data_IF_207395494379
#
_entry.id   IF_207395494379
#
_cell.length_a   1.000
_cell.length_b   1.000
_cell.length_c   1.000
_cell.angle_alpha   90.00
_cell.angle_beta   90.00
_cell.angle_gamma   90.00
#
_symmetry.space_group_name_H-M   'P 1'
#
loop_
_entity.id
_entity.type
_entity.pdbx_description
1 polymer ?
#
# COMPACT_ATOMS: atom_id res chain seq x y z
N UNK A 1 -29.10 11.24 10.36
CA UNK A 1 -28.23 11.47 11.70
C UNK A 1 -28.33 9.61 12.01
N UNK A 2 -29.00 9.19 12.60
CA UNK A 2 -28.86 7.45 13.06
C UNK A 2 -28.25 6.47 11.85
N UNK A 3 -29.13 6.40 10.89
CA UNK A 3 -28.86 6.09 9.45
C UNK A 3 -27.31 6.20 9.05
N UNK A 4 -27.11 7.80 9.10
CA UNK A 4 -25.86 8.41 8.46
C UNK A 4 -24.53 7.54 9.17
N UNK A 5 -25.30 7.74 10.41
CA UNK A 5 -24.44 7.09 11.55
C UNK A 5 -23.74 5.46 11.22
N UNK A 6 -24.90 4.57 11.00
CA UNK A 6 -24.74 3.29 10.66
C UNK A 6 -24.31 3.07 9.04
N UNK A 7 -24.79 3.81 8.96
CA UNK A 7 -23.94 3.52 6.96
C UNK A 7 -22.70 3.63 7.21
N UNK A 8 -21.82 4.66 8.03
CA UNK A 8 -20.64 4.80 8.08
C UNK A 8 -19.92 3.89 8.73
N UNK A 9 -20.29 3.45 9.93
CA UNK A 9 -20.24 2.33 10.30
C UNK A 9 -20.46 1.15 9.96
N UNK A 10 -21.03 0.90 8.82
CA UNK A 10 -20.80 -0.44 7.69
C UNK A 10 -19.85 -0.17 6.79
N UNK A 11 -19.48 0.80 6.59
CA UNK A 11 -18.68 1.35 5.36
C UNK A 11 -17.13 1.06 6.20
N UNK A 12 -17.35 1.61 6.80
CA UNK A 12 -15.68 1.30 7.97
C UNK A 12 -15.44 0.30 8.13
N UNK A 13 -16.44 -0.95 8.46
CA UNK A 13 -16.26 -2.20 8.66
C UNK A 13 -15.69 -3.09 7.10
N UNK A 14 -16.83 -3.09 6.68
CA UNK A 14 -16.28 -3.19 4.95
C UNK A 14 -15.08 -3.17 4.34
N UNK A 15 -14.78 -1.65 5.00
CA UNK A 15 -13.43 -1.16 3.86
C UNK A 15 -12.40 -1.93 5.21
N UNK A 16 -12.47 -2.00 6.47
CA UNK A 16 -11.69 -2.97 7.57
C UNK A 16 -11.18 -4.35 6.96
N UNK A 17 -12.67 -4.75 6.27
CA UNK A 17 -12.66 -6.27 6.19
C UNK A 17 -11.84 -6.58 4.54
N UNK A 18 -11.50 -5.48 3.98
CA UNK A 18 -11.54 -5.41 2.51
C UNK A 18 -9.86 -5.87 2.65
N UNK A 19 -9.11 -5.49 3.76
CA UNK A 19 -7.57 -5.14 3.77
C UNK A 19 -7.32 -6.88 4.23
N UNK A 20 -8.66 -7.80 4.35
CA UNK A 20 -7.93 -9.14 4.39
C UNK A 20 -8.59 -9.76 3.30
N UNK A 21 -9.04 -9.52 1.95
CA UNK A 21 -9.95 -10.00 1.30
C UNK A 21 -9.31 -9.23 -0.41
N UNK A 22 -9.12 -8.57 -0.23
CA UNK A 22 -8.51 -7.57 -1.06
C UNK A 22 -6.86 -7.99 -1.42
N UNK A 23 -6.44 -8.55 -2.53
CA UNK A 23 -5.47 -8.72 -3.47
C UNK A 23 -4.45 -7.79 -3.51
N UNK A 24 -4.62 -6.61 -3.36
CA UNK A 24 -3.79 -4.95 -3.67
C UNK A 24 -3.72 -4.45 -1.83
N UNK A 25 -3.99 -5.25 -0.86
CA UNK A 25 -4.09 -5.30 0.44
C UNK A 25 -2.38 -6.12 1.05
N UNK A 26 -2.16 -5.42 1.65
CA UNK A 26 -0.65 -6.43 2.26
C UNK A 26 -0.93 -7.17 3.10
N UNK A 27 -2.32 -7.43 3.78
CA UNK A 27 -2.16 -8.42 4.63
C UNK A 27 -3.36 -9.35 4.07
N UNK A 28 -3.89 -9.42 2.75
CA UNK A 28 -4.52 -10.44 2.29
C UNK A 28 -4.00 -11.30 2.84
N UNK A 29 -5.93 -12.55 3.20
CA UNK A 29 -5.27 -13.72 3.57
C UNK A 29 -4.73 -14.57 2.88
N UNK A 30 -4.36 -14.63 1.86
CA UNK A 30 -3.53 -15.70 1.08
C UNK A 30 -1.85 -15.08 1.48
N UNK A 31 -1.65 -13.89 1.49
CA UNK A 31 0.00 -13.25 1.78
C UNK A 31 0.06 -13.18 3.17
N UNK A 32 -0.47 -13.52 4.35
CA UNK A 32 -0.18 -13.93 5.39
C UNK A 32 -0.30 -15.08 5.67
N UNK A 33 -0.82 -16.36 4.59
CA UNK A 33 -0.72 -17.63 4.46
C UNK A 33 0.61 -18.00 4.31
N UNK A 34 1.25 -17.18 2.75
CA UNK A 34 2.65 -17.81 2.11
C UNK A 34 3.29 -17.22 3.56
N UNK A 35 3.21 -15.90 4.22
CA UNK A 35 4.19 -15.40 5.16
C UNK A 35 4.47 -16.50 6.18
N UNK A 36 2.94 -17.15 6.77
CA UNK A 36 3.29 -17.92 7.52
C UNK A 36 4.04 -19.25 7.35
N UNK A 37 3.76 -20.19 5.94
CA UNK A 37 4.87 -21.36 5.54
C UNK A 37 5.96 -20.51 6.03
N UNK A 38 6.56 -19.56 5.71
CA UNK A 38 7.86 -19.05 5.27
C UNK A 38 8.65 -18.71 6.65
N UNK A 39 7.70 -18.38 7.87
CA UNK A 39 7.92 -18.79 9.53
C UNK A 39 7.96 -19.50 9.90
N UNK A 40 7.07 -20.87 9.33
CA UNK A 40 7.20 -21.85 9.88
C UNK A 40 8.81 -22.85 9.58
N UNK A 41 9.07 -22.40 7.77
CA UNK A 41 10.35 -22.81 7.42
C UNK A 41 11.57 -21.81 8.35
N UNK A 42 11.44 -21.17 8.59
CA UNK A 42 12.51 -20.09 9.59
C UNK A 42 12.51 -20.33 11.11
N UNK A 43 11.22 -21.17 11.31
CA UNK A 43 11.24 -21.43 12.95
C UNK A 43 11.71 -23.14 12.90
N UNK A 44 11.83 -24.01 12.01
CA UNK A 44 12.26 -25.13 12.01
C UNK A 44 13.84 -25.00 12.15
N UNK A 45 14.39 -23.99 11.18
CA UNK A 45 15.80 -23.78 10.86
C UNK A 45 16.29 -23.07 11.93
N UNK A 46 15.82 -22.48 12.94
CA UNK A 46 16.13 -22.07 14.30
C UNK A 46 16.15 -22.80 15.60
N UNK A 47 15.55 -23.86 15.41
CA UNK A 47 15.71 -25.03 16.47
C UNK A 47 15.09 -24.43 17.91
N UNK A 48 14.15 -23.60 17.45
CA UNK A 48 13.35 -22.98 18.50
C UNK A 48 12.23 -23.80 19.66
N UNK A 49 12.80 -23.87 20.75
CA UNK A 49 12.29 -24.83 21.84
C UNK A 49 10.83 -24.83 22.15
N UNK A 50 10.41 -23.63 21.55
CA UNK A 50 8.83 -23.32 21.66
C UNK A 50 8.36 -24.21 20.62
N UNK A 51 6.73 -24.48 20.61
CA UNK A 51 5.90 -25.15 20.14
C UNK A 51 5.27 -23.41 18.83
N UNK A 52 5.37 -23.85 17.63
CA UNK A 52 5.34 -23.07 16.52
C UNK A 52 4.14 -21.97 16.75
N UNK A 53 2.82 -22.51 17.38
CA UNK A 53 2.03 -21.53 17.64
C UNK A 53 2.40 -20.77 18.47
N UNK A 54 2.61 -20.66 19.62
CA UNK A 54 3.28 -19.97 21.14
C UNK A 54 4.58 -18.60 20.17
N UNK A 55 5.18 -19.83 18.95
CA UNK A 55 6.31 -18.40 18.47
C UNK A 55 5.62 -17.52 18.05
N UNK A 56 4.10 -17.81 17.13
CA UNK A 56 3.57 -16.47 16.28
C UNK A 56 2.62 -16.33 16.89
N UNK A 57 1.82 -16.73 17.51
CA UNK A 57 0.65 -16.22 18.56
C UNK A 57 1.44 -15.28 19.80
N UNK A 58 2.29 -14.92 20.15
CA UNK A 58 3.34 -14.51 21.38
C UNK A 58 2.62 -13.42 21.73
N UNK A 59 1.43 -13.85 22.78
CA UNK A 59 0.88 -12.53 23.81
C UNK A 59 1.55 -11.49 23.86
N UNK A 60 2.95 -11.64 24.09
CA UNK A 60 3.62 -10.63 24.25
C UNK A 60 3.78 -9.36 22.82
N UNK A 61 3.28 -9.65 22.11
CA UNK A 61 3.66 -9.37 20.70
C UNK A 61 2.26 -8.52 20.19
N UNK A 62 0.86 -9.80 20.45
CA UNK A 62 -0.57 -9.23 20.21
C UNK A 62 -0.99 -8.57 20.89
N UNK A 63 -0.69 -8.57 22.32
CA UNK A 63 -1.09 -7.95 23.35
C UNK A 63 -0.61 -6.84 23.76
N UNK A 64 0.56 -6.28 23.33
CA UNK A 64 1.23 -5.69 24.12
C UNK A 64 0.56 -4.13 23.46
N UNK A 65 0.78 -3.13 24.77
CA UNK A 65 0.25 -1.98 24.47
C UNK A 65 0.45 -1.09 23.36
N UNK A 66 1.40 -1.04 22.06
CA UNK A 66 2.01 -0.89 21.06
C UNK A 66 1.05 -1.94 19.92
N UNK A 67 0.96 -3.08 20.44
CA UNK A 67 -0.19 -3.20 19.36
C UNK A 67 -1.89 -3.05 19.16
N UNK A 68 -2.06 -2.43 20.92
CA UNK A 68 -3.19 -2.30 20.78
C UNK A 68 -3.34 -0.85 20.11
N UNK A 69 -2.49 -0.10 20.09
CA UNK A 69 -2.30 1.45 19.28
C UNK A 69 -2.13 0.76 17.92
N UNK A 70 -1.86 0.06 17.31
CA UNK A 70 -1.90 -0.33 15.94
C UNK A 70 -3.31 -0.75 15.93
N UNK A 71 -3.80 -1.91 16.38
CA UNK A 71 -5.54 -1.82 16.11
C UNK A 71 -6.03 -0.78 16.07
N UNK A 72 -6.05 0.49 17.11
CA UNK A 72 -6.63 1.96 17.47
C UNK A 72 -6.38 2.55 15.92
N UNK A 73 -5.10 2.55 15.56
CA UNK A 73 -4.46 3.28 14.36
C UNK A 73 -5.86 2.98 13.08
N UNK A 74 -5.63 1.75 13.08
CA UNK A 74 -5.89 0.92 11.77
C UNK A 74 -7.24 1.40 11.19
N UNK A 75 -8.13 1.14 12.83
CA UNK A 75 -9.51 1.40 12.65
C UNK A 75 -9.98 3.10 12.46
N UNK A 76 -9.15 3.57 13.22
CA UNK A 76 -9.51 5.55 12.95
C UNK A 76 -8.91 5.74 11.40
N UNK A 77 -8.06 5.13 11.17
CA UNK A 77 -7.34 5.50 9.80
C UNK A 77 -8.30 5.14 9.02
N UNK A 78 -9.11 4.04 8.91
CA UNK A 78 -10.20 3.83 7.82
C UNK A 78 -11.25 4.91 8.10
N UNK A 79 -11.71 5.26 9.11
CA UNK A 79 -12.61 5.70 9.16
C UNK A 79 -12.36 7.49 8.35
N UNK A 80 -11.32 7.49 8.58
CA UNK A 80 -10.79 9.12 8.05
C UNK A 80 -10.59 8.70 6.54
N UNK A 81 -10.31 7.87 5.96
CA UNK A 81 -10.23 7.38 4.95
C UNK A 81 -11.75 7.37 4.14
N UNK A 82 -12.78 6.97 4.71
CA UNK A 82 -13.93 7.15 4.29
C UNK A 82 -14.60 8.73 4.16
N UNK A 83 -14.41 9.26 5.55
CA UNK A 83 -14.86 10.47 5.65
C UNK A 83 -14.43 11.70 5.05
N UNK A 84 -13.02 11.70 5.14
CA UNK A 84 -12.23 12.64 4.13
C UNK A 84 -11.15 12.46 3.42
N UNK A 85 -11.35 11.63 2.82
CA UNK A 85 -10.49 10.99 1.59
C UNK A 85 -10.94 10.44 0.32
N UNK A 86 -12.09 9.58 0.69
CA UNK A 86 -12.92 8.91 0.02
C UNK A 86 -13.98 10.29 -0.96
N UNK A 87 -14.12 11.29 -0.93
CA UNK A 87 -14.79 12.10 -1.44
C UNK A 87 -13.67 13.10 -2.41
N UNK A 88 -12.64 12.85 -2.20
CA UNK A 88 -11.46 13.41 -3.12
C UNK A 88 -11.27 12.06 -4.08
N UNK A 89 -11.30 11.47 -3.97
CA UNK A 89 -10.96 10.56 -5.11
C UNK A 89 -11.13 10.64 -6.60
N UNK A 90 -12.24 11.84 -6.69
CA UNK A 90 -12.97 12.33 -7.98
C UNK A 90 -11.73 13.03 -8.38
N UNK A 91 -11.11 13.71 -7.61
CA UNK A 91 -9.31 14.55 -8.29
C UNK A 91 -8.62 14.03 -9.02
N UNK A 92 -8.33 12.74 -8.85
CA UNK A 92 -7.72 12.13 -9.19
C UNK A 92 -8.03 11.81 -11.38
N UNK A 93 -9.13 11.34 -11.06
CA UNK A 93 -9.91 11.59 -12.23
C UNK A 93 -9.92 13.10 -12.91
N UNK A 94 -10.32 14.00 -12.03
CA UNK A 94 -10.10 15.45 -12.60
C UNK A 94 -8.36 15.64 -13.27
N UNK A 95 -7.66 15.82 -12.48
CA UNK A 95 -6.20 15.74 -12.75
C UNK A 95 -6.10 15.22 -14.32
N UNK A 96 -6.25 13.88 -14.13
CA UNK A 96 -6.50 13.23 -15.77
C UNK A 96 -7.36 13.66 -16.76
N UNK A 97 -8.26 14.03 -16.49
CA UNK A 97 -8.78 14.72 -17.74
C UNK A 97 -8.10 15.97 -17.97
N UNK A 98 -7.39 17.07 -16.86
CA UNK A 98 -7.09 18.56 -17.34
C UNK A 98 -5.59 17.89 -17.95
N UNK A 99 -4.80 17.28 -18.05
CA UNK A 99 -3.92 16.55 -18.19
C UNK A 99 -3.98 16.30 -19.63
N UNK A 100 -5.07 15.22 -20.08
CA UNK A 100 -5.18 15.14 -21.37
C UNK A 100 -5.75 15.98 -22.32
N UNK A 101 -6.64 16.92 -21.65
CA UNK A 101 -7.13 17.93 -22.17
C UNK A 101 -5.42 19.21 -22.63
N UNK A 102 -4.95 19.34 -21.76
CA UNK A 102 -3.80 20.06 -21.80
C UNK A 102 -2.73 19.59 -22.82
N UNK A 103 -2.67 18.03 -23.18
CA UNK A 103 -1.79 17.38 -24.06
C UNK A 103 -2.00 17.47 -25.35
N UNK A 104 -3.42 17.67 -25.93
CA UNK A 104 -4.72 17.47 -27.26
C UNK A 104 -4.62 18.88 -27.31
N UNK A 105 -4.49 20.07 -26.61
CA UNK A 105 -4.01 21.36 -27.14
C UNK A 105 -2.81 21.68 -27.69
N UNK A 106 -1.64 20.65 -27.12
CA UNK A 106 -0.09 21.09 -26.92
C UNK A 106 0.13 20.81 -28.74
N UNK A 107 -0.32 19.36 -28.54
CA UNK A 107 0.30 18.01 -29.79
C UNK A 107 -1.10 17.69 -30.58
N UNK A 108 -2.13 18.35 -30.59
CA UNK A 108 -3.21 18.18 -31.27
C UNK A 108 -4.10 16.82 -30.71
N UNK A 109 -5.05 17.11 -31.25
CA UNK A 109 -6.28 15.72 -31.38
C UNK A 109 -5.43 14.62 -31.83
N UNK A 110 -4.92 13.53 -31.16
CA UNK A 110 -4.68 12.32 -31.65
C UNK A 110 -5.57 11.24 -31.87
N UNK A 111 -5.27 10.38 -32.64
CA UNK A 111 -5.84 8.86 -32.15
C UNK A 111 -5.31 8.05 -31.79
N UNK A 112 -4.47 8.60 -30.89
CA UNK A 112 -3.17 7.39 -29.68
C UNK A 112 -2.56 6.66 -30.62
N UNK A 113 -1.45 6.30 -30.31
CA UNK A 113 -0.42 5.30 -31.27
C UNK A 113 0.28 4.15 -30.22
N UNK A 114 -0.83 4.04 -29.15
CA UNK A 114 -0.46 2.78 -28.51
C UNK A 114 -2.05 1.72 -28.42
N UNK A 115 -1.23 0.63 -28.58
CA UNK A 115 -1.87 -0.61 -28.96
C UNK A 115 -2.53 -0.93 -27.66
N UNK A 116 -3.69 -1.42 -27.32
CA UNK A 116 -4.41 -1.72 -25.44
C UNK A 116 -3.30 -2.78 -24.98
N UNK A 117 -2.54 -3.84 -25.60
CA UNK A 117 -1.62 -4.48 -25.07
C UNK A 117 -0.26 -3.77 -24.64
N UNK A 118 0.22 -2.41 -25.45
CA UNK A 118 1.34 -1.61 -25.22
C UNK A 118 0.85 -0.72 -23.71
N UNK A 119 -0.77 -0.20 -24.17
CA UNK A 119 -0.71 0.55 -22.97
C UNK A 119 -0.52 0.46 -21.63
N UNK A 120 -1.41 -0.96 -21.54
CA UNK A 120 -1.61 -2.06 -20.23
C UNK A 120 -0.17 -2.07 -19.64
N UNK A 121 1.20 -2.33 -20.31
CA UNK A 121 2.72 -2.99 -20.24
C UNK A 121 2.97 -1.59 -19.66
N UNK A 122 3.19 -0.65 -20.54
CA UNK A 122 3.89 1.09 -20.29
C UNK A 122 3.61 1.59 -18.99
N UNK A 123 1.68 1.31 -19.05
CA UNK A 123 0.79 2.33 -18.36
C UNK A 123 0.99 1.62 -16.69
N UNK A 124 1.25 0.17 -16.21
CA UNK A 124 1.28 -0.35 -15.38
C UNK A 124 2.98 -0.19 -15.05
N UNK A 125 3.65 -0.40 -15.90
CA UNK A 125 4.97 0.03 -15.49
C UNK A 125 5.63 1.27 -14.98
N UNK A 126 5.03 2.38 -15.74
CA UNK A 126 5.05 3.76 -15.00
C UNK A 126 4.82 4.27 -14.30
N UNK A 127 3.20 3.80 -13.57
CA UNK A 127 2.45 3.96 -12.67
C UNK A 127 3.03 3.66 -11.69
N UNK A 128 3.98 2.52 -11.83
CA UNK A 128 4.25 2.20 -10.35
C UNK A 128 5.64 2.27 -10.16
N UNK A 129 6.67 3.11 -11.09
CA UNK A 129 7.94 3.19 -11.00
C UNK A 129 7.94 4.88 -10.80
N UNK A 130 6.50 5.61 -10.74
CA UNK A 130 6.18 6.61 -10.58
C UNK A 130 5.78 6.93 -9.03
N UNK A 131 4.98 5.79 -8.98
CA UNK A 131 4.25 5.92 -7.36
C UNK A 131 5.42 5.43 -6.14
N UNK A 132 6.31 4.92 -6.62
CA UNK A 132 7.46 4.11 -5.65
C UNK A 132 8.42 5.53 -5.81
N UNK A 133 9.13 6.13 -6.74
CA UNK A 133 9.54 7.24 -6.81
C UNK A 133 9.05 8.64 -6.03
N UNK A 134 7.74 8.97 -6.07
CA UNK A 134 6.66 9.99 -4.99
C UNK A 134 7.01 8.99 -3.54
N UNK A 135 6.22 7.92 -3.75
CA UNK A 135 6.56 7.41 -1.86
C UNK A 135 8.14 7.95 -1.44
N UNK A 136 8.91 7.61 -2.36
CA UNK A 136 10.13 7.83 -1.94
C UNK A 136 10.88 9.13 -1.38
N UNK A 137 10.39 10.00 -2.28
CA UNK A 137 10.00 11.14 -1.86
C UNK A 137 9.56 11.78 -0.84
N UNK A 138 8.38 11.72 -0.63
CA UNK A 138 7.18 12.36 0.44
C UNK A 138 8.36 11.66 1.58
N UNK A 139 8.68 10.25 1.56
CA UNK A 139 8.89 9.53 2.84
C UNK A 139 10.04 10.25 2.98
N UNK A 140 10.95 10.94 2.19
CA UNK A 140 12.27 11.10 2.74
C UNK A 140 12.43 12.57 3.36
N UNK A 141 11.01 13.38 2.78
CA UNK A 141 11.04 15.03 2.66
C UNK A 141 10.35 15.00 4.79
N UNK A 142 9.41 13.71 4.46
CA UNK A 142 8.77 12.91 5.87
C UNK A 142 10.56 12.99 7.29
N UNK A 143 11.36 12.76 6.66
CA UNK A 143 12.47 12.63 7.87
C UNK A 143 13.41 13.74 7.82
N UNK A 144 13.56 14.68 6.49
CA UNK A 144 14.02 16.21 6.52
C UNK A 144 13.69 17.38 7.16
N UNK A 145 12.11 17.41 6.73
CA UNK A 145 11.38 18.10 6.87
C UNK A 145 11.17 18.32 9.06
N UNK A 146 11.09 19.06 9.63
CA UNK A 146 11.32 18.52 11.08
C UNK A 146 9.95 18.89 11.58
N UNK A 147 8.58 19.46 11.03
CA UNK A 147 7.32 19.40 11.23
C UNK A 147 6.86 18.49 10.46
N UNK A 148 7.31 18.32 9.56
CA UNK A 148 6.63 16.09 9.30
C UNK A 148 7.11 15.54 9.58
N UNK A 149 8.22 15.13 10.30
CA UNK A 149 8.89 14.49 11.25
C UNK A 149 8.07 13.86 12.60
N UNK A 150 7.51 15.24 12.95
CA UNK A 150 6.39 14.77 14.54
C UNK A 150 5.40 14.35 13.81
N UNK A 151 4.69 13.97 12.51
CA UNK A 151 3.53 13.27 12.22
C UNK A 151 4.20 11.86 12.13
N UNK A 152 5.41 11.89 11.64
CA UNK A 152 6.17 10.33 10.94
C UNK A 152 6.60 9.91 11.95
N UNK A 153 7.05 10.17 12.50
CA UNK A 153 7.65 9.82 14.28
C UNK A 153 6.58 8.26 15.06
N UNK A 154 5.82 8.92 14.59
CA UNK A 154 4.40 7.57 14.85
C UNK A 154 4.72 6.47 14.45
N UNK A 155 4.88 6.27 12.99
CA UNK A 155 5.00 5.45 12.21
C UNK A 155 6.68 4.44 12.98
N UNK A 156 7.32 5.36 13.23
CA UNK A 156 9.02 4.77 14.13
C UNK A 156 8.87 4.74 15.42
N UNK A 157 7.69 4.61 16.04
CA UNK A 157 7.65 3.99 17.79
C UNK A 157 7.36 3.16 17.48
N UNK A 158 6.91 1.90 17.07
CA UNK A 158 6.25 0.73 17.38
C UNK A 158 7.54 0.00 18.16
N UNK A 159 7.43 -0.40 19.00
CA UNK A 159 8.27 -1.33 20.25
C UNK A 159 8.02 -2.56 20.11
N UNK A 160 6.77 -3.03 19.63
CA UNK A 160 6.60 -4.60 18.44
C UNK A 160 6.08 -4.33 17.70
N UNK A 161 6.51 -5.57 16.34
CA UNK A 161 6.27 -5.38 15.33
C UNK A 161 4.63 -6.58 15.19
N UNK A 162 3.82 -6.75 14.55
CA UNK A 162 2.85 -7.20 13.76
C UNK A 162 2.33 -6.81 12.89
N UNK A 163 1.62 -7.81 12.10
CA UNK A 163 1.12 -7.55 10.51
C UNK A 163 -0.13 -5.83 10.46
N UNK A 164 -0.15 -5.78 11.46
CA UNK A 164 -1.29 -4.03 11.56
C UNK A 164 -0.35 -3.29 11.37
N UNK A 165 1.36 -3.56 12.12
CA UNK A 165 1.73 -1.85 12.46
C UNK A 165 2.19 -1.35 11.32
N UNK A 166 2.43 -2.12 10.12
CA UNK A 166 2.08 -1.54 8.78
C UNK A 166 1.26 0.06 8.69
N UNK A 167 0.13 0.06 9.49
CA UNK A 167 -0.53 1.07 9.22
C UNK A 167 -0.66 1.66 10.77
N UNK A 168 -0.20 1.82 10.85
CA UNK A 168 0.62 2.98 12.11
C UNK A 168 1.03 3.78 11.19
N UNK A 169 0.31 4.80 11.50
CA UNK A 169 0.51 6.17 10.19
C UNK A 169 -0.33 7.59 11.53
N UNK A 170 0.50 8.79 11.32
CA UNK A 170 -0.74 9.73 11.63
C UNK A 170 -1.78 9.99 11.03
N UNK A 171 -2.43 10.38 11.33
CA UNK A 171 -3.90 10.90 10.23
C UNK A 171 -3.04 11.94 9.32
N UNK A 172 -2.35 12.59 9.61
CA UNK A 172 -1.99 13.93 8.82
C UNK A 172 -1.06 13.00 7.69
N UNK A 173 -0.04 12.13 8.15
CA UNK A 173 0.89 11.23 7.15
C UNK A 173 -0.13 10.63 6.37
N UNK A 174 -1.31 9.75 6.62
CA UNK A 174 -2.31 9.28 6.10
C UNK A 174 -3.03 9.79 4.51
N UNK A 175 -3.44 11.26 4.98
CA UNK A 175 -3.60 12.59 4.40
C UNK A 175 -2.75 12.79 3.03
N UNK A 176 -1.84 13.15 3.46
CA UNK A 176 -0.36 13.37 2.74
C UNK A 176 -0.14 11.95 1.80
N UNK A 177 -0.13 10.96 2.32
CA UNK A 177 0.00 9.96 1.64
C UNK A 177 -1.25 9.62 0.07
N UNK A 178 -1.97 9.61 0.72
CA UNK A 178 -3.36 9.20 -0.11
C UNK A 178 -3.38 10.67 -0.74
N UNK A 179 -3.44 11.71 -1.05
CA UNK A 179 -3.45 13.01 -1.77
C UNK A 179 -2.39 12.81 -2.94
N UNK A 180 -0.80 12.37 -2.43
CA UNK A 180 0.11 11.84 -3.84
C UNK A 180 -0.47 10.65 -4.24
N UNK A 181 -0.79 9.84 -3.84
CA UNK A 181 -1.29 8.75 -4.25
C UNK A 181 -2.56 9.15 -6.23
N UNK A 182 -3.23 10.00 -5.30
CA UNK A 182 -4.59 10.58 -6.07
C UNK A 182 -3.80 11.23 -7.14
N UNK A 183 -2.48 12.32 -6.93
CA UNK A 183 -2.24 13.17 -7.76
C UNK A 183 -1.07 12.48 -8.93
N UNK A 184 -0.43 11.18 -8.28
CA UNK A 184 0.33 10.86 -9.06
C UNK A 184 -0.08 10.22 -10.09
N UNK A 185 -1.23 9.06 -9.48
CA UNK A 185 -2.58 8.48 -10.52
C UNK A 185 -2.71 9.33 -11.70
N UNK A 186 -3.60 10.45 -11.60
CA UNK A 186 -4.16 11.72 -12.19
C UNK A 186 -3.37 12.14 -13.38
N UNK A 187 -2.31 11.92 -13.26
CA UNK A 187 -0.73 12.62 -13.92
C UNK A 187 -0.62 11.43 -15.00
N UNK A 188 -0.24 10.48 -14.34
CA UNK A 188 -0.24 9.21 -15.06
C UNK A 188 -0.70 8.69 -16.46
N UNK A 189 -2.05 8.72 -15.43
CA UNK A 189 -3.61 8.49 -16.10
C UNK A 189 -3.80 9.05 -17.34
N UNK A 190 -3.91 10.57 -17.01
CA UNK A 190 -4.07 11.16 -18.01
C UNK A 190 -2.76 11.62 -19.20
N UNK A 191 -1.64 11.45 -19.12
CA UNK A 191 -0.98 11.32 -20.17
C UNK A 191 -0.97 9.91 -20.72
N UNK A 192 -1.78 8.51 -20.17
CA UNK A 192 -1.81 7.68 -20.53
C UNK A 192 -3.30 7.72 -21.45
N UNK A 193 -3.78 8.16 -21.30
CA UNK A 193 -5.05 8.42 -21.54
C UNK A 193 -5.12 9.16 -23.11
N UNK A 194 -4.34 9.98 -23.24
CA UNK A 194 -4.44 10.61 -24.44
C UNK A 194 -3.30 10.08 -25.30
N UNK A 195 -2.39 9.25 -24.76
CA UNK A 195 -1.78 8.11 -25.71
C UNK A 195 -2.44 6.89 -26.33
N UNK A 196 -3.29 6.26 -25.63
CA UNK A 196 -4.17 5.46 -25.84
C UNK A 196 -5.39 5.56 -26.86
N UNK A 197 -5.47 4.42 -27.81
CA UNK A 197 -7.37 4.36 -28.32
C UNK A 197 -8.23 3.88 -27.36
N UNK A 198 -7.56 3.38 -26.38
CA UNK A 198 -8.62 2.68 -25.19
C UNK A 198 -9.62 3.29 -24.29
N UNK A 199 -10.82 2.94 -23.91
CA UNK A 199 -11.24 3.81 -22.62
C UNK A 199 -10.95 3.30 -21.70
N UNK A 200 -10.04 4.49 -20.59
CA UNK A 200 -9.62 4.42 -19.19
C UNK A 200 -9.92 3.50 -18.55
N UNK A 201 -11.47 2.98 -18.78
CA UNK A 201 -11.61 1.97 -17.29
C UNK A 201 -11.42 0.73 -17.41
N UNK A 202 -11.37 -0.29 -18.58
CA UNK A 202 -10.49 -1.00 -18.93
C UNK A 202 -9.15 -1.22 -18.84
N UNK A 203 -8.40 0.09 -18.80
CA UNK A 203 -6.60 -0.32 -18.63
C UNK A 203 -6.36 -0.09 -17.47
N UNK A 204 -7.13 0.50 -16.53
CA UNK A 204 -6.87 1.02 -15.16
C UNK A 204 -7.57 -0.31 -14.42
N UNK A 205 -7.67 -1.36 -14.87
CA UNK A 205 -8.65 -2.71 -13.66
C UNK A 205 -7.81 -3.49 -14.05
N UNK A 206 -7.15 -3.86 -15.26
CA UNK A 206 -6.55 -5.05 -15.96
C UNK A 206 -4.68 -4.67 -15.20
N UNK A 207 -4.15 -3.54 -15.58
CA UNK A 207 -3.11 -3.05 -15.71
C UNK A 207 -2.80 -3.57 -13.87
N UNK A 208 -3.41 -2.55 -13.19
CA UNK A 208 -2.85 -2.43 -11.74
C UNK A 208 -2.65 -3.83 -10.75
N UNK A 209 -3.98 -4.68 -11.20
CA UNK A 209 -4.08 -6.45 -10.64
C UNK A 209 -2.97 -6.76 -10.33
N UNK A 210 -2.40 -6.92 -12.08
CA UNK A 210 -1.36 -8.19 -12.28
C UNK A 210 0.12 -7.89 -12.03
N UNK A 211 0.24 -6.47 -11.85
CA UNK A 211 1.91 -5.78 -11.11
C UNK A 211 1.71 -6.07 -9.94
N UNK A 212 0.77 -5.54 -9.23
CA UNK A 212 0.84 -5.56 -7.41
C UNK A 212 0.91 -7.07 -7.43
N UNK A 213 0.26 -8.07 -8.34
CA UNK A 213 0.83 -9.89 -7.72
C UNK A 213 1.99 -9.86 -8.15
N UNK A 214 2.55 -10.07 -9.25
CA UNK A 214 4.07 -10.06 -9.78
C UNK A 214 4.62 -9.47 -8.56
N UNK A 215 4.54 -8.07 -8.63
CA UNK A 215 5.51 -7.04 -7.31
C UNK A 215 5.71 -7.82 -6.15
N UNK A 216 4.79 -8.21 -5.61
CA UNK A 216 4.38 -8.86 -4.16
C UNK A 216 5.08 -10.20 -4.30
N UNK A 217 4.64 -10.89 -4.90
CA UNK A 217 5.41 -12.03 -5.01
C UNK A 217 6.94 -12.32 -6.00
N UNK A 218 7.16 -11.51 -6.57
CA UNK A 218 8.62 -11.65 -6.88
C UNK A 218 9.99 -10.88 -5.69
N UNK A 219 8.89 -9.75 -5.56
CA UNK A 219 9.55 -8.73 -4.00
C UNK A 219 10.30 -10.20 -3.12
N UNK A 220 9.23 -10.82 -2.83
CA UNK A 220 9.16 -11.64 -1.41
C UNK A 220 10.03 -12.77 -1.43
N UNK A 221 10.13 -12.78 -3.16
CA UNK A 221 11.27 -14.28 -2.85
C UNK A 221 12.77 -13.97 -3.36
N UNK A 222 12.91 -12.78 -3.68
CA UNK A 222 14.02 -11.94 -3.85
C UNK A 222 14.67 -11.37 -2.52
N UNK A 223 13.57 -10.68 -1.68
CA UNK A 223 14.65 -10.51 -0.21
C UNK A 223 14.73 -11.56 0.09
N UNK A 224 14.23 -12.99 0.18
CA UNK A 224 14.54 -14.01 0.73
C UNK A 224 15.75 -14.93 0.54
N UNK A 225 15.99 -14.51 -0.85
CA UNK A 225 17.22 -15.11 -1.52
C UNK A 225 18.23 -14.36 -1.26
N UNK A 226 18.32 -13.23 -1.05
CA UNK A 226 19.43 -12.49 -0.56
C UNK A 226 19.91 -12.37 0.51
N UNK A 227 19.13 -12.31 1.73
CA UNK A 227 19.40 -12.25 3.29
C UNK A 227 19.82 -14.02 3.75
N UNK A 228 19.71 -14.79 3.14
CA UNK A 228 20.27 -16.28 3.16
C UNK A 228 21.43 -16.19 3.93
N UNK A 229 22.62 -15.39 3.79
CA UNK A 229 23.64 -15.18 3.89
C UNK A 229 24.67 -14.68 4.75
N UNK A 230 23.78 -14.14 6.13
CA UNK A 230 24.54 -13.57 7.06
C UNK A 230 23.40 -12.95 8.36
N UNK A 231 21.77 -13.82 8.05
CA UNK A 231 21.23 -12.90 9.06
C UNK A 231 20.43 -13.90 9.96
N UNK A 232 20.51 -14.22 11.29
CA UNK A 232 19.67 -15.09 12.16
C UNK A 232 17.67 -14.01 11.58
N UNK A 233 16.96 -13.90 10.78
CA UNK A 233 16.37 -13.69 10.92
C UNK A 233 15.06 -13.83 11.92
N UNK A 234 14.56 -13.14 12.65
CA UNK A 234 13.40 -12.83 13.18
C UNK A 234 12.43 -12.81 12.52
N UNK A 235 11.33 -13.40 12.88
CA UNK A 235 10.11 -13.00 12.67
C UNK A 235 9.83 -11.48 12.16
N UNK A 236 10.16 -10.92 13.21
CA UNK A 236 10.05 -9.74 13.31
C UNK A 236 10.80 -8.75 11.91
N UNK A 237 12.30 -9.12 12.15
CA UNK A 237 12.84 -8.25 10.75
C UNK A 237 11.87 -9.23 9.42
N UNK A 238 11.46 -10.34 9.39
CA UNK A 238 10.59 -10.34 7.99
C UNK A 238 9.47 -9.76 7.77
N UNK A 239 8.55 -9.53 9.02
CA UNK A 239 8.07 -8.60 8.98
C UNK A 239 8.28 -7.46 8.79
N UNK A 240 9.39 -6.56 9.35
CA UNK A 240 10.08 -5.41 8.91
C UNK A 240 9.82 -5.56 7.15
N UNK A 241 11.27 -6.26 7.05
CA UNK A 241 11.35 -5.98 5.76
C UNK A 241 10.58 -6.56 4.27
N UNK A 242 9.53 -7.02 4.44
CA UNK A 242 8.56 -7.26 4.24
C UNK A 242 7.13 -5.85 3.91
N UNK A 243 7.62 -5.30 5.04
CA UNK A 243 6.53 -3.99 5.01
C UNK A 243 6.85 -3.03 5.20
N UNK A 244 8.43 -2.90 5.14
CA UNK A 244 9.66 -1.67 4.98
C UNK A 244 9.98 -0.91 3.68
N UNK A 245 10.29 -2.16 2.59
CA UNK A 245 10.70 -1.80 1.49
C UNK A 245 9.50 -1.31 1.03
N UNK A 246 8.36 -0.74 1.25
CA UNK A 246 7.43 0.15 0.27
C UNK A 246 7.28 1.31 0.98
N UNK A 247 7.94 2.06 2.44
CA UNK A 247 7.74 3.28 2.63
C UNK A 247 9.09 4.17 2.26
#
# INVERSE_FOLDING_TARGET
MLEEVYNLLIDTYNLSKSYFTNSEKRIYLPYIFTSLLLAYYVYFKSNNKKGFINYIFNKKIWLSKSAYIDYALFIFNNLLKITLIAPYLFFGLSISFYINEYLQIMFGLDNGFLTLTQTIIFYTITLTLFNDFLSYLFHYLMHKIPFLWEFHKIHHSATTLNPMTQYRVHPVELIINNFRGIIGFGIVTGFFDYMSNHPLDKILFIGANIFTFLFMFLGAKLDATLKDKSFKISWQALANDLFQCCC
#
